data_IF_917806372812
#
_entry.id   IF_917806372812
#
_cell.length_a   1.000
_cell.length_b   1.000
_cell.length_c   1.000
_cell.angle_alpha   90.00
_cell.angle_beta   90.00
_cell.angle_gamma   90.00
#
_symmetry.space_group_name_H-M   'P 1'
#
loop_
_entity.id
_entity.type
_entity.pdbx_description
1 polymer ?
#
# COMPACT_ATOMS: atom_id res chain seq x y z
N UNK A 1 -59.77 21.36 11.99
CA UNK A 1 -58.35 20.78 11.49
C UNK A 1 -58.11 19.80 11.71
N UNK A 2 -57.80 18.92 10.41
CA UNK A 2 -57.80 17.49 10.24
C UNK A 2 -56.28 16.87 10.49
N UNK A 3 -56.32 16.18 11.39
CA UNK A 3 -54.85 15.35 11.48
C UNK A 3 -54.46 14.87 10.58
N UNK A 4 -53.45 14.87 9.73
CA UNK A 4 -52.99 14.06 8.76
C UNK A 4 -52.14 12.80 9.59
N UNK A 5 -52.65 11.62 9.58
CA UNK A 5 -51.78 9.87 9.75
C UNK A 5 -50.95 9.82 9.36
N UNK A 6 -49.81 10.22 9.54
CA UNK A 6 -48.58 9.45 8.81
C UNK A 6 -48.21 7.93 8.78
N UNK A 7 -49.15 7.03 7.96
CA UNK A 7 -48.66 5.79 7.57
C UNK A 7 -47.03 4.91 7.06
N UNK A 8 -46.27 5.20 7.62
CA UNK A 8 -44.61 4.55 7.70
C UNK A 8 -45.10 3.24 6.82
N UNK A 9 -44.72 2.71 5.91
CA UNK A 9 -44.47 1.28 5.24
C UNK A 9 -43.13 0.25 5.94
N UNK A 10 -43.39 -0.52 7.03
CA UNK A 10 -42.67 -1.46 6.92
C UNK A 10 -42.24 -1.90 5.97
N UNK A 11 -40.80 -1.79 5.68
CA UNK A 11 -40.51 -2.87 4.55
C UNK A 11 -39.87 -4.11 5.21
N UNK A 12 -40.85 -4.89 5.30
CA UNK A 12 -40.45 -6.25 4.89
C UNK A 12 -39.39 -6.94 4.27
N UNK A 13 -38.06 -7.34 4.81
CA UNK A 13 -37.01 -8.21 4.85
C UNK A 13 -37.15 -9.57 4.55
N UNK A 14 -37.83 -9.72 3.44
CA UNK A 14 -37.78 -11.15 3.15
C UNK A 14 -36.22 -11.65 2.75
N UNK A 15 -35.16 -12.12 3.12
CA UNK A 15 -34.35 -12.79 3.57
C UNK A 15 -34.50 -14.00 2.31
N UNK A 16 -34.49 -13.75 1.15
CA UNK A 16 -33.88 -14.96 -0.16
C UNK A 16 -32.67 -15.18 0.41
N UNK A 17 -32.41 -16.86 0.94
CA UNK A 17 -31.48 -17.88 0.88
C UNK A 17 -31.22 -18.45 -0.28
N UNK A 18 -30.78 -18.02 -0.91
CA UNK A 18 -30.39 -18.73 -2.55
C UNK A 18 -28.65 -19.30 -2.25
N UNK A 19 -29.23 -20.64 -1.82
CA UNK A 19 -28.10 -21.55 -1.98
C UNK A 19 -27.23 -21.41 -3.17
N UNK A 20 -26.39 -20.86 -3.47
CA UNK A 20 -24.88 -21.11 -4.14
C UNK A 20 -24.09 -22.27 -3.79
N UNK A 21 -23.96 -22.48 -4.43
CA UNK A 21 -22.83 -23.83 -4.23
C UNK A 21 -21.78 -22.76 -4.86
N UNK A 22 -21.01 -22.33 -4.47
CA UNK A 22 -19.63 -21.51 -5.10
C UNK A 22 -18.49 -22.56 -5.55
N UNK A 23 -18.26 -22.83 -5.99
CA UNK A 23 -17.02 -23.61 -6.33
C UNK A 23 -15.57 -22.64 -5.35
N UNK A 24 -15.12 -23.95 -4.31
CA UNK A 24 -14.24 -22.73 -3.94
C UNK A 24 -13.08 -22.60 -4.61
N UNK A 25 -12.91 -21.29 -4.66
CA UNK A 25 -10.81 -20.85 -5.59
C UNK A 25 -9.96 -21.63 -4.57
N UNK A 26 -9.43 -22.35 -5.22
CA UNK A 26 -7.94 -23.05 -4.78
C UNK A 26 -7.23 -22.21 -4.14
N UNK A 27 -7.24 -22.25 -2.23
CA UNK A 27 -6.97 -21.72 -1.45
C UNK A 27 -5.79 -22.61 -1.12
N UNK A 28 -4.59 -21.59 -2.07
CA UNK A 28 -3.16 -22.46 -1.76
C UNK A 28 -2.82 -22.37 -0.61
N UNK A 29 -3.05 -23.52 0.09
CA UNK A 29 -2.52 -23.83 1.37
C UNK A 29 -0.75 -23.42 1.42
N UNK A 30 -1.08 -22.29 2.33
CA UNK A 30 0.03 -21.67 3.31
C UNK A 30 0.93 -23.08 3.92
N UNK A 31 1.55 -23.69 3.13
CA UNK A 31 2.68 -24.14 4.59
C UNK A 31 3.18 -23.14 5.52
N UNK A 32 2.80 -23.11 6.86
CA UNK A 32 3.55 -22.53 7.72
C UNK A 32 4.86 -23.20 7.54
N UNK A 33 5.97 -23.28 7.03
CA UNK A 33 7.09 -23.63 7.19
C UNK A 33 7.77 -22.71 7.96
N UNK A 34 8.06 -22.72 9.21
CA UNK A 34 9.08 -22.18 9.94
C UNK A 34 10.05 -21.25 9.49
N UNK A 35 9.76 -19.71 9.29
CA UNK A 35 10.64 -19.19 8.69
C UNK A 35 12.09 -18.27 9.58
N UNK A 36 12.36 -19.71 9.71
CA UNK A 36 14.30 -19.23 10.61
C UNK A 36 15.00 -18.27 9.65
N UNK A 37 15.89 -17.36 10.11
CA UNK A 37 16.69 -16.35 9.54
C UNK A 37 16.46 -15.58 8.70
N UNK A 38 14.99 -15.10 8.23
CA UNK A 38 14.80 -14.19 7.07
C UNK A 38 15.52 -12.75 8.11
N UNK A 39 16.60 -12.45 7.19
CA UNK A 39 17.10 -11.13 7.58
C UNK A 39 16.00 -10.00 7.79
N UNK A 40 15.90 -9.24 8.73
CA UNK A 40 15.11 -8.25 9.18
C UNK A 40 15.37 -6.85 8.31
N UNK A 41 16.67 -6.86 7.25
CA UNK A 41 16.35 -5.83 6.36
C UNK A 41 15.73 -5.88 4.83
N UNK A 42 15.24 -5.14 4.59
CA UNK A 42 13.82 -5.24 3.43
C UNK A 42 14.41 -6.03 2.19
N UNK A 43 15.77 -5.98 1.78
CA UNK A 43 16.09 -6.56 0.79
C UNK A 43 15.79 -8.13 -0.16
N UNK A 44 15.43 -8.14 -0.86
CA UNK A 44 15.29 -10.18 -1.42
C UNK A 44 15.79 -9.67 -2.44
N UNK A 45 17.07 -10.02 -2.79
CA UNK A 45 17.95 -10.63 -3.88
C UNK A 45 17.29 -11.50 -5.39
N UNK A 46 16.01 -11.86 -5.05
CA UNK A 46 15.87 -12.66 -6.57
C UNK A 46 14.75 -11.81 -6.64
N UNK A 47 14.55 -10.23 -6.39
CA UNK A 47 13.82 -9.66 -6.61
C UNK A 47 14.36 -8.05 -7.57
N UNK A 48 14.29 -8.12 -8.92
CA UNK A 48 15.34 -7.50 -9.70
C UNK A 48 14.62 -5.95 -9.42
N UNK A 49 13.74 -5.26 -9.23
CA UNK A 49 12.91 -4.24 -8.61
C UNK A 49 13.31 -3.76 -7.71
N UNK A 50 14.27 -4.15 -6.62
CA UNK A 50 14.39 -3.85 -5.57
C UNK A 50 14.74 -2.33 -5.14
N UNK A 51 15.57 -1.76 -6.14
CA UNK A 51 16.12 -0.74 -6.15
C UNK A 51 15.00 0.62 -5.95
N UNK A 52 13.65 -0.04 -6.69
CA UNK A 52 12.83 0.94 -6.41
C UNK A 52 12.00 1.45 -4.64
N UNK A 53 12.19 -0.05 -4.17
CA UNK A 53 11.80 0.45 -2.69
C UNK A 53 12.87 0.75 -1.74
N UNK A 54 14.06 0.90 -2.09
CA UNK A 54 15.18 1.19 -1.76
C UNK A 54 15.34 2.84 -1.75
N UNK A 55 15.09 3.32 -2.91
CA UNK A 55 14.84 4.91 -3.76
C UNK A 55 13.86 5.35 -2.49
N UNK A 56 12.75 4.45 -2.51
CA UNK A 56 11.72 5.02 -2.20
C UNK A 56 12.06 5.43 -0.43
N UNK A 57 12.97 4.68 0.20
CA UNK A 57 12.71 4.80 1.76
C UNK A 57 13.78 5.97 1.52
N UNK A 58 14.94 6.03 1.01
CA UNK A 58 16.12 7.14 0.27
C UNK A 58 15.19 8.36 0.92
N UNK A 59 14.43 8.97 0.02
CA UNK A 59 13.49 10.23 -0.41
C UNK A 59 12.32 10.13 1.18
N UNK A 60 12.01 8.96 1.57
CA UNK A 60 11.28 8.99 2.88
C UNK A 60 11.90 9.62 3.81
N UNK A 61 13.57 9.34 3.96
CA UNK A 61 14.10 9.60 5.15
C UNK A 61 14.53 11.02 4.98
N UNK A 62 14.34 11.61 3.91
CA UNK A 62 14.78 13.44 4.03
C UNK A 62 13.64 14.14 3.80
N UNK A 63 12.24 13.89 3.43
CA UNK A 63 11.27 14.17 3.80
C UNK A 63 10.32 14.30 4.43
N UNK A 64 10.33 13.23 5.55
CA UNK A 64 9.38 12.78 6.52
C UNK A 64 10.13 13.63 7.72
N UNK A 65 11.16 14.13 8.00
CA UNK A 65 11.57 15.26 9.03
C UNK A 65 11.30 16.70 8.38
N UNK A 66 10.90 16.77 7.20
CA UNK A 66 10.74 17.84 6.88
C UNK A 66 9.00 18.69 7.09
N UNK A 67 8.18 17.15 7.01
CA UNK A 67 6.75 17.82 7.60
C UNK A 67 6.17 18.32 8.52
N UNK A 68 5.80 19.62 8.74
CA UNK A 68 5.04 19.79 10.07
C UNK A 68 3.89 19.21 10.17
N UNK A 69 3.86 18.51 11.35
CA UNK A 69 3.36 17.85 11.70
C UNK A 69 2.01 18.05 12.69
N UNK A 70 2.28 19.44 12.74
CA UNK A 70 1.01 20.43 13.42
C UNK A 70 0.27 21.31 12.42
N UNK A 71 0.94 21.24 11.50
CA UNK A 71 0.45 21.83 10.35
C UNK A 71 -0.74 21.20 9.49
N UNK A 72 -1.67 22.29 8.75
CA UNK A 72 -2.91 21.68 7.92
C UNK A 72 -1.68 21.39 6.66
N UNK A 73 -2.30 19.90 6.09
CA UNK A 73 -1.68 19.46 4.83
C UNK A 73 -1.40 20.16 3.84
N UNK A 74 -0.12 20.67 3.00
CA UNK A 74 -0.40 21.01 2.09
C UNK A 74 0.61 19.90 0.76
N UNK A 75 0.07 19.56 -0.29
CA UNK A 75 0.13 18.79 -1.07
C UNK A 75 1.76 19.63 -1.55
N UNK A 76 1.33 20.55 -1.75
CA UNK A 76 2.52 21.56 -2.87
C UNK A 76 3.61 21.09 -1.93
N UNK A 77 3.75 21.21 -0.32
CA UNK A 77 4.83 21.43 0.52
C UNK A 77 5.11 19.97 0.04
N UNK A 78 4.62 18.88 0.21
CA UNK A 78 5.21 17.60 -0.13
C UNK A 78 5.93 17.06 -1.54
N UNK A 79 5.13 17.72 -2.53
CA UNK A 79 5.92 17.50 -3.86
C UNK A 79 7.10 18.37 -3.67
N UNK A 80 7.21 19.42 -2.82
CA UNK A 80 8.70 20.25 -3.25
C UNK A 80 9.52 19.72 -2.75
N UNK A 81 9.18 19.08 -1.43
CA UNK A 81 9.94 18.11 -0.30
C UNK A 81 10.74 17.01 -0.98
N UNK A 82 9.81 16.31 -1.90
CA UNK A 82 9.76 14.82 -2.39
C UNK A 82 10.90 15.77 -3.78
N UNK A 83 10.75 16.49 -4.64
CA UNK A 83 11.37 17.27 -5.46
C UNK A 83 13.41 17.35 -5.01
N UNK A 84 12.99 18.06 -4.56
CA UNK A 84 14.07 18.68 -3.42
C UNK A 84 14.91 17.47 -2.85
N UNK A 85 14.43 16.27 -2.27
CA UNK A 85 15.07 15.08 -2.18
C UNK A 85 15.53 14.45 -2.71
N UNK A 86 14.74 14.21 -4.36
CA UNK A 86 14.94 13.30 -5.47
C UNK A 86 16.07 14.06 -5.97
N UNK A 87 16.11 15.57 -6.24
CA UNK A 87 17.41 16.48 -7.01
C UNK A 87 18.64 15.59 -6.79
N UNK A 88 19.60 15.78 -5.70
CA UNK A 88 20.42 14.96 -5.59
C UNK A 88 21.02 13.69 -5.66
N UNK A 89 19.83 13.60 -5.93
CA UNK A 89 19.94 11.30 -6.22
C UNK A 89 20.14 11.16 -7.91
N UNK A 90 19.59 12.07 -8.90
CA UNK A 90 19.11 12.18 -9.97
C UNK A 90 18.48 11.49 -10.77
N UNK A 91 17.74 11.09 -9.52
CA UNK A 91 16.44 9.84 -9.74
C UNK A 91 15.40 11.06 -10.97
N UNK A 92 14.79 10.27 -11.88
CA UNK A 92 13.90 10.94 -12.80
C UNK A 92 12.34 11.29 -12.27
N UNK A 93 12.42 12.63 -11.68
CA UNK A 93 11.19 12.90 -11.05
C UNK A 93 9.80 12.44 -12.36
N UNK A 94 8.85 12.31 -12.75
CA UNK A 94 7.73 12.37 -13.36
C UNK A 94 7.20 13.92 -13.15
N UNK A 95 7.00 14.54 -14.31
CA UNK A 95 7.25 15.92 -14.09
C UNK A 95 6.00 16.41 -13.27
N UNK A 96 5.89 17.45 -12.88
CA UNK A 96 5.32 18.76 -12.04
C UNK A 96 3.62 18.23 -12.13
N UNK A 97 2.91 17.88 -13.16
CA UNK A 97 1.95 17.82 -12.92
C UNK A 97 1.06 16.62 -12.44
N UNK A 98 2.07 15.71 -12.08
CA UNK A 98 1.95 14.19 -11.70
C UNK A 98 1.74 14.46 -9.99
N UNK A 99 2.60 15.28 -9.45
CA UNK A 99 2.13 15.53 -8.20
C UNK A 99 0.90 15.73 -7.67
N UNK A 100 0.34 16.79 -8.37
CA UNK A 100 -0.97 17.49 -8.45
C UNK A 100 -2.23 16.10 -8.23
N UNK A 101 -1.78 14.97 -8.80
CA UNK A 101 -2.77 13.26 -8.66
C UNK A 101 -2.42 12.77 -7.23
N UNK A 102 -1.42 12.91 -6.84
CA UNK A 102 -1.10 12.60 -4.98
C UNK A 102 -2.58 12.47 -4.81
N UNK A 103 -3.06 13.10 -4.03
CA UNK A 103 -4.25 13.35 -3.36
C UNK A 103 -5.39 12.54 -3.91
N UNK A 104 -5.60 12.37 -5.27
CA UNK A 104 -6.28 11.25 -5.44
C UNK A 104 -5.82 10.21 -5.85
N UNK A 105 -4.84 9.82 -5.68
CA UNK A 105 -4.00 8.35 -5.98
C UNK A 105 -4.03 7.59 -3.91
N UNK A 106 -3.96 8.78 -3.31
CA UNK A 106 -4.37 8.37 -1.68
C UNK A 106 -5.75 8.14 -1.34
N UNK A 107 -6.40 8.96 -1.84
CA UNK A 107 -8.08 8.90 -1.69
C UNK A 107 -8.73 7.58 -2.53
N UNK A 108 -7.90 6.71 -3.03
CA UNK A 108 -8.96 5.68 -3.99
C UNK A 108 -8.71 4.60 -3.05
N UNK A 109 -9.70 3.63 -3.18
CA UNK A 109 -9.72 2.86 -2.46
C UNK A 109 -9.34 1.62 -3.44
N UNK A 110 -8.53 0.28 -2.67
CA UNK A 110 -7.82 -1.10 -3.72
C UNK A 110 -8.13 -0.94 -4.70
N UNK A 111 -9.39 -2.02 -4.84
CA UNK A 111 -10.03 -2.04 -5.83
C UNK A 111 -10.57 -0.95 -7.10
N UNK A 112 -10.73 -0.31 -6.48
CA UNK A 112 -10.68 0.88 -7.63
C UNK A 112 -9.71 1.37 -8.58
N UNK A 113 -8.03 1.66 -7.27
CA UNK A 113 -7.20 1.55 -8.09
C UNK A 113 -6.48 0.56 -9.02
N UNK A 114 -6.55 -0.95 -8.64
CA UNK A 114 -6.41 -1.97 -8.98
C UNK A 114 -7.26 -2.30 -10.38
N UNK A 115 -8.53 -2.08 -10.39
CA UNK A 115 -9.28 -1.90 -11.64
C UNK A 115 -8.96 -1.07 -12.74
N UNK A 116 -8.28 0.52 -12.37
CA UNK A 116 -8.02 1.44 -13.58
C UNK A 116 -6.54 1.18 -13.93
N UNK A 117 -5.89 0.46 -13.24
CA UNK A 117 -4.27 -0.38 -14.16
C UNK A 117 -4.45 -0.73 -15.41
N UNK A 118 -3.54 -0.33 -16.30
CA UNK A 118 -3.17 -1.17 -17.78
C UNK A 118 -2.39 -1.87 -17.47
N UNK A 119 -3.27 -3.06 -17.11
CA UNK A 119 -1.85 -4.24 -16.63
C UNK A 119 -3.26 -5.65 -17.16
N UNK A 120 -2.72 -6.72 -16.85
CA UNK A 120 -3.26 -8.07 -17.55
C UNK A 120 -4.04 -8.25 -16.15
N UNK A 121 -5.19 -9.14 -15.96
CA UNK A 121 -6.06 -9.74 -15.21
C UNK A 121 -5.04 -10.52 -14.17
N UNK A 122 -3.96 -11.50 -14.51
CA UNK A 122 -2.95 -11.75 -13.87
C UNK A 122 -1.97 -10.79 -12.86
N UNK A 123 -1.74 -9.95 -13.84
CA UNK A 123 -0.95 -9.15 -12.72
C UNK A 123 -2.20 -8.21 -11.55
N UNK A 124 -3.77 -7.73 -11.67
CA UNK A 124 -3.88 -7.00 -11.22
C UNK A 124 -4.48 -8.19 -9.78
N UNK A 125 -5.01 -9.43 -10.25
CA UNK A 125 -4.83 -10.65 -9.08
C UNK A 125 -4.01 -10.50 -8.08
N UNK A 126 -2.64 -10.74 -8.54
CA UNK A 126 -1.39 -10.39 -8.01
C UNK A 126 -1.78 -9.46 -7.15
N UNK A 127 -1.45 -8.11 -7.54
CA UNK A 127 -2.11 -7.07 -6.83
C UNK A 127 -2.57 -6.88 -5.60
N UNK A 128 -3.86 -7.60 -6.02
CA UNK A 128 -5.09 -7.94 -5.11
C UNK A 128 -4.04 -8.61 -3.76
N UNK A 129 -3.23 -9.52 -4.12
CA UNK A 129 -3.13 -10.30 -2.77
C UNK A 129 -2.31 -9.70 -2.47
N UNK A 130 -1.44 -8.85 -3.11
CA UNK A 130 -0.39 -7.94 -1.60
C UNK A 130 -1.17 -7.79 -1.09
N UNK A 131 -2.06 -6.52 -1.54
CA UNK A 131 -2.94 -5.85 -0.44
C UNK A 131 -3.52 -6.64 0.41
N UNK A 132 -4.01 -7.76 -0.25
CA UNK A 132 -4.66 -8.72 0.99
C UNK A 132 -3.56 -9.41 1.96
N UNK A 133 -2.18 -9.42 1.89
CA UNK A 133 -1.26 -9.58 2.54
C UNK A 133 -1.13 -8.64 3.59
N UNK A 134 -1.21 -7.00 3.32
CA UNK A 134 -1.05 -6.21 4.29
C UNK A 134 -1.84 -5.83 4.74
N UNK A 135 -3.27 -6.09 4.64
CA UNK A 135 -4.15 -6.23 5.19
C UNK A 135 -4.41 -7.22 6.50
N UNK A 136 -4.11 -8.20 6.31
CA UNK A 136 -3.94 -10.07 6.89
C UNK A 136 -2.95 -9.61 8.17
N UNK A 137 -2.00 -8.80 7.20
CA UNK A 137 -0.69 -8.66 8.52
C UNK A 137 -1.46 -7.29 9.89
N UNK A 138 -2.15 -6.75 9.52
CA UNK A 138 -2.48 -5.92 10.74
C UNK A 138 -3.93 -7.24 11.42
N UNK A 139 -4.50 -7.46 10.59
CA UNK A 139 -5.72 -8.41 11.62
C UNK A 139 -5.30 -9.43 12.37
N UNK A 140 -3.58 -9.94 11.88
CA UNK A 140 -3.42 -11.00 12.34
C UNK A 140 -2.09 -10.78 12.76
N UNK A 141 -1.55 -9.38 13.36
CA UNK A 141 -0.52 -9.03 14.06
C UNK A 141 0.73 -9.20 13.44
N UNK A 142 0.70 -9.55 11.95
CA UNK A 142 2.01 -10.12 11.95
C UNK A 142 3.45 -9.72 12.47
N UNK A 143 4.34 -9.94 12.57
CA UNK A 143 5.86 -9.29 12.48
C UNK A 143 6.36 -8.98 11.30
N UNK A 144 7.29 -8.27 11.28
CA UNK A 144 7.89 -8.05 9.71
C UNK A 144 8.34 -9.08 9.54
N UNK A 145 8.37 -9.73 10.39
CA UNK A 145 9.52 -10.97 9.10
C UNK A 145 9.11 -11.91 8.48
N UNK A 146 7.35 -11.97 9.14
CA UNK A 146 6.35 -12.93 8.67
C UNK A 146 5.28 -12.29 7.63
N UNK A 147 5.26 -11.01 7.25
CA UNK A 147 5.02 -10.17 6.25
C UNK A 147 5.99 -10.06 5.28
N UNK A 148 7.58 -9.85 5.63
CA UNK A 148 8.39 -10.19 4.45
C UNK A 148 8.20 -11.77 4.04
N UNK A 149 8.34 -12.36 4.48
CA UNK A 149 8.29 -13.96 4.59
C UNK A 149 6.95 -14.46 3.48
N UNK A 150 5.81 -13.70 3.50
CA UNK A 150 4.61 -13.41 2.86
C UNK A 150 4.74 -12.73 1.73
N UNK A 151 5.42 -11.67 1.26
CA UNK A 151 5.56 -11.31 0.35
C UNK A 151 6.65 -11.26 -1.01
N UNK A 152 7.66 -12.16 0.08
CA UNK A 152 8.75 -12.88 -0.84
C UNK A 152 8.15 -13.89 -1.79
N UNK A 153 6.83 -14.71 -0.94
CA UNK A 153 6.22 -15.45 -1.59
C UNK A 153 5.54 -15.43 -2.60
N UNK A 154 4.91 -13.98 -3.01
CA UNK A 154 4.22 -13.46 -3.41
C UNK A 154 5.57 -13.43 -5.04
N UNK A 155 6.47 -12.49 -4.82
CA UNK A 155 7.10 -12.17 -5.57
C UNK A 155 7.79 -13.50 -6.64
N UNK A 156 7.79 -14.92 -5.60
CA UNK A 156 8.13 -16.00 -6.45
C UNK A 156 7.54 -16.62 -7.02
N UNK A 157 5.92 -16.44 -6.97
CA UNK A 157 5.29 -16.50 -7.24
C UNK A 157 4.86 -15.72 -8.83
N UNK A 158 5.34 -14.51 -8.37
CA UNK A 158 5.75 -13.61 -9.79
C UNK A 158 6.45 -13.89 -11.28
N UNK A 159 7.62 -14.53 -10.89
CA UNK A 159 8.66 -14.43 -11.19
C UNK A 159 8.46 -16.50 -12.20
N UNK A 160 7.13 -17.40 -11.00
CA UNK A 160 7.05 -18.55 -11.81
C UNK A 160 5.18 -18.50 -12.84
N UNK A 161 5.38 -17.21 -12.65
CA UNK A 161 3.82 -17.43 -13.54
C UNK A 161 3.86 -16.99 -15.10
N UNK A 162 3.87 -18.29 -15.47
CA UNK A 162 3.76 -18.21 -17.30
C UNK A 162 2.70 -17.18 -17.86
N UNK A 163 1.51 -16.92 -16.94
CA UNK A 163 0.83 -15.63 -17.07
C UNK A 163 0.78 -14.16 -17.21
N UNK A 164 2.01 -13.98 -16.80
CA UNK A 164 2.32 -12.49 -16.43
C UNK A 164 3.81 -12.38 -18.10
N UNK A 165 3.49 -11.09 -18.33
CA UNK A 165 4.44 -10.56 -19.42
C UNK A 165 5.67 -9.89 -18.24
N UNK A 166 6.34 -9.44 -19.01
CA UNK A 166 7.55 -8.94 -18.33
C UNK A 166 7.16 -7.34 -17.77
N UNK A 167 6.60 -6.72 -18.58
CA UNK A 167 5.87 -5.53 -18.18
C UNK A 167 4.98 -5.40 -16.58
N UNK A 168 4.09 -6.60 -16.70
CA UNK A 168 3.10 -7.13 -15.68
C UNK A 168 4.16 -7.62 -14.55
N UNK A 169 5.47 -7.87 -14.57
CA UNK A 169 6.34 -8.91 -13.52
C UNK A 169 6.90 -7.39 -13.12
N UNK A 170 7.21 -6.87 -14.02
CA UNK A 170 7.78 -5.58 -13.36
C UNK A 170 7.16 -4.39 -12.39
N UNK A 171 5.76 -4.51 -12.80
CA UNK A 171 4.52 -4.09 -11.77
C UNK A 171 4.52 -4.25 -10.42
N UNK A 172 4.18 -5.65 -10.39
CA UNK A 172 3.60 -6.33 -9.43
C UNK A 172 5.31 -6.70 -8.51
N UNK A 173 6.44 -6.86 -8.90
CA UNK A 173 7.93 -6.59 -8.28
C UNK A 173 8.09 -5.56 -7.68
N UNK A 174 7.81 -4.48 -8.64
CA UNK A 174 8.10 -3.21 -7.74
C UNK A 174 7.26 -2.58 -7.13
N UNK A 175 5.94 -3.01 -6.79
CA UNK A 175 5.06 -3.42 -5.81
C UNK A 175 5.53 -3.87 -4.70
N UNK A 176 5.52 -4.94 -4.80
CA UNK A 176 6.31 -5.95 -3.34
C UNK A 176 7.41 -5.23 -3.05
N UNK A 177 8.49 -4.72 -3.83
CA UNK A 177 9.59 -3.92 -3.62
C UNK A 177 9.08 -2.79 -2.27
N UNK A 178 7.99 -2.02 -3.15
CA UNK A 178 8.28 -0.71 -2.49
C UNK A 178 7.13 -1.52 -0.99
N UNK A 179 6.19 -2.25 -1.12
CA UNK A 179 5.92 -2.84 0.03
C UNK A 179 6.63 -3.39 0.98
N UNK A 180 7.86 -4.23 0.70
CA UNK A 180 8.73 -4.72 2.02
C UNK A 180 9.75 -3.43 2.47
N UNK A 181 9.75 -2.32 1.73
CA UNK A 181 10.79 -1.03 1.98
C UNK A 181 10.18 -0.28 3.01
N UNK A 182 8.77 0.09 2.55
CA UNK A 182 7.65 0.64 3.25
C UNK A 182 7.70 0.06 4.73
N UNK A 183 7.34 -1.12 5.33
CA UNK A 183 6.81 -1.83 6.07
C UNK A 183 7.96 -1.93 7.05
N UNK A 184 9.04 -1.87 6.69
CA UNK A 184 10.33 -1.95 6.78
C UNK A 184 10.72 -0.57 7.64
N UNK A 185 10.35 0.49 6.75
CA UNK A 185 10.46 1.89 7.00
C UNK A 185 9.35 2.57 7.92
N UNK A 186 8.33 1.98 7.83
CA UNK A 186 7.37 2.51 8.99
C UNK A 186 6.55 1.71 9.84
N UNK A 187 6.91 0.79 9.71
CA UNK A 187 6.70 -0.40 10.74
C UNK A 187 7.52 -1.15 11.81
N UNK A 188 8.86 -0.92 11.20
CA UNK A 188 10.20 -1.12 12.06
C UNK A 188 11.05 -0.39 12.27
N UNK A 189 11.25 0.78 11.59
CA UNK A 189 12.45 1.48 11.62
C UNK A 189 12.07 2.99 12.06
N UNK A 190 10.70 3.13 11.92
CA UNK A 190 10.41 5.19 12.33
C UNK A 190 8.95 4.89 12.26
N UNK A 191 8.63 4.09 13.41
CA UNK A 191 7.55 4.00 13.48
C UNK A 191 6.61 5.22 13.79
N UNK A 192 5.47 5.78 13.47
CA UNK A 192 4.77 6.56 13.76
C UNK A 192 4.48 7.23 14.84
N UNK A 193 4.30 5.75 15.09
CA UNK A 193 3.95 6.24 17.29
C UNK A 193 4.81 5.63 17.84
N UNK A 194 5.33 6.12 19.04
CA UNK A 194 6.35 5.50 20.12
C UNK A 194 5.66 4.14 20.43
N UNK A 195 4.49 3.51 20.51
CA UNK A 195 3.70 2.00 20.86
C UNK A 195 2.42 1.45 19.76
N UNK A 196 2.89 -0.01 19.76
CA UNK A 196 2.40 -0.75 19.13
C UNK A 196 1.07 -0.89 19.51
N UNK A 197 0.76 -0.03 19.47
CA UNK A 197 -0.86 -0.42 19.62
C UNK A 197 -1.63 -0.63 18.15
N UNK A 198 -2.97 -1.55 18.23
CA UNK A 198 -4.17 -1.81 17.23
C UNK A 198 -3.58 -0.58 15.76
N UNK A 199 -3.76 0.82 16.68
CA UNK A 199 -4.39 1.85 15.92
C UNK A 199 -2.66 2.54 15.46
N UNK A 200 -1.42 2.02 15.89
CA UNK A 200 -0.31 2.04 15.31
C UNK A 200 -0.03 1.19 14.20
N UNK A 201 -0.15 0.05 14.60
CA UNK A 201 -0.64 -1.15 13.09
C UNK A 201 -1.29 -0.69 11.71
N UNK A 202 -2.38 -0.14 11.91
CA UNK A 202 -3.27 0.61 11.01
C UNK A 202 -2.72 1.93 10.15
N UNK A 203 -1.75 2.22 10.81
CA UNK A 203 -1.53 3.45 10.44
C UNK A 203 -0.03 3.06 9.28
N UNK A 204 0.11 2.49 9.56
CA UNK A 204 2.13 2.15 8.93
C UNK A 204 1.30 1.36 7.59
N UNK A 205 0.51 0.44 7.83
CA UNK A 205 -0.20 -0.20 6.35
C UNK A 205 -1.48 0.75 5.64
N UNK A 206 -1.85 2.14 6.44
CA UNK A 206 -2.67 2.91 5.59
C UNK A 206 -1.38 3.64 4.73
N UNK A 207 -0.61 3.82 5.33
CA UNK A 207 0.76 4.81 4.70
C UNK A 207 1.41 3.74 3.40
N UNK A 208 1.82 2.61 3.88
CA UNK A 208 2.80 1.12 2.81
C UNK A 208 1.53 0.83 2.01
N UNK A 209 0.09 1.28 1.81
CA UNK A 209 -1.35 0.80 1.12
C UNK A 209 -0.92 1.77 -0.42
N UNK A 210 -0.70 3.47 0.41
CA UNK A 210 -0.42 4.64 -0.64
C UNK A 210 0.84 4.58 -1.01
N UNK A 211 1.63 4.08 -0.26
CA UNK A 211 3.43 3.90 -1.45
C UNK A 211 2.93 3.27 -2.08
N UNK A 212 2.36 1.34 -2.17
CA UNK A 212 2.23 0.66 -3.26
C UNK A 212 1.49 1.31 -4.75
N UNK A 213 0.36 2.32 -4.17
CA UNK A 213 -0.50 2.81 -4.70
C UNK A 213 -0.03 3.87 -6.09
N UNK A 214 1.75 4.00 -5.24
CA UNK A 214 2.01 4.92 -5.97
C UNK A 214 2.85 4.57 -7.02
N UNK A 215 3.54 3.76 -6.18
CA UNK A 215 4.12 2.45 -7.19
C UNK A 215 3.45 2.21 -8.05
N UNK A 216 2.89 1.93 -8.27
CA UNK A 216 1.84 1.09 -9.45
C UNK A 216 1.41 1.76 -10.36
N UNK A 217 0.99 3.15 -10.21
CA UNK A 217 0.14 4.13 -10.99
C UNK A 217 1.37 4.56 -11.91
N UNK A 218 2.97 5.09 -11.68
CA UNK A 218 3.61 5.41 -12.19
C UNK A 218 5.37 4.90 -12.37
N UNK A 219 5.22 3.35 -11.15
CA UNK A 219 6.25 2.89 -11.47
C UNK A 219 7.64 3.74 -10.75
N UNK A 220 7.32 4.63 -10.06
CA UNK A 220 7.98 5.77 -9.32
C UNK A 220 8.49 5.64 -7.73
N UNK A 221 9.93 5.45 -7.36
CA UNK A 221 10.01 5.89 -6.10
C UNK A 221 9.41 7.01 -5.81
N UNK A 222 9.82 7.88 -6.45
CA UNK A 222 9.39 9.54 -6.19
C UNK A 222 8.01 9.96 -5.75
N UNK A 223 7.12 9.02 -6.43
CA UNK A 223 5.58 9.11 -6.15
C UNK A 223 5.26 8.51 -5.20
N UNK A 224 5.96 7.12 -5.07
CA UNK A 224 5.45 6.62 -3.90
C UNK A 224 5.71 6.84 -2.64
N UNK A 225 6.88 7.76 -2.80
CA UNK A 225 7.28 8.89 -1.07
C UNK A 225 6.27 9.58 -1.08
N UNK A 226 5.83 10.44 -2.40
CA UNK A 226 4.74 11.69 -2.23
C UNK A 226 3.65 11.00 -1.98
N UNK A 227 3.34 10.40 -1.81
CA UNK A 227 1.58 9.61 -2.04
C UNK A 227 2.14 8.85 -0.35
N UNK A 228 2.97 8.31 -0.19
CA UNK A 228 3.54 8.34 1.24
C UNK A 228 3.40 9.15 2.90
N UNK A 229 4.17 10.17 2.23
CA UNK A 229 4.72 11.41 2.80
C UNK A 229 3.28 12.31 3.10
N UNK A 230 2.27 12.63 2.03
CA UNK A 230 1.22 12.93 2.35
C UNK A 230 0.21 11.98 2.90
N UNK A 231 0.35 10.63 2.47
CA UNK A 231 -0.68 10.31 3.53
C UNK A 231 -0.43 9.88 5.12
N UNK A 232 0.69 9.91 5.48
CA UNK A 232 1.69 9.73 6.81
C UNK A 232 0.92 11.42 7.35
N UNK A 233 1.06 12.62 6.57
CA UNK A 233 0.63 13.85 7.24
C UNK A 233 -0.53 14.05 7.68
N UNK A 234 -1.75 13.54 6.55
CA UNK A 234 -3.21 13.59 6.68
C UNK A 234 -3.22 12.25 7.96
N UNK A 235 -2.35 11.28 8.61
CA UNK A 235 -2.58 10.63 9.22
C UNK A 235 -2.36 11.40 10.71
N UNK A 236 -1.08 11.90 10.37
CA UNK A 236 -0.66 12.39 11.66
C UNK A 236 -1.52 14.01 11.94
N UNK A 237 -1.58 14.50 11.20
CA UNK A 237 -2.71 16.10 11.47
C UNK A 237 -4.47 16.03 12.03
N UNK A 238 -4.63 14.91 11.47
CA UNK A 238 -5.82 14.13 12.07
C UNK A 238 -6.51 13.66 13.60
N UNK A 239 -4.53 13.77 14.09
CA UNK A 239 -5.19 13.31 15.57
C UNK A 239 -5.57 14.39 16.13
N UNK A 240 -6.20 14.13 17.35
CA UNK A 240 -6.12 15.01 18.64
C UNK A 240 -4.72 15.04 19.50
N UNK A 241 -3.86 15.93 19.87
CA UNK A 241 -2.87 16.24 20.34
C UNK A 241 -3.07 15.75 22.13
#
# INVERSE_FOLDING_TARGET
>A
MKPYFLILPLFAFFSYSCKNETMRPNSISLSTKSFSEISLSPENPGNPYDTIGERHNLILAKVVPEICTSCKPDLAATAKAVTDATAPLQLKTPGDSYYDTVAGTVSLNTDQLISQLDCSIPAKEMLTELFSILRNSVKNSYGYSDLKGQIIQLENSVNTNGGLNESDKAVVLSACSVARFSSFYWGYSNPPVKSYSLKGITKWVAAATSDIAGAIVYRSAAYAADCSSYAYWLIVYSMPG
#
